data_IF_572042445673
#
_entry.id   IF_572042445673
#
_cell.length_a   1.000
_cell.length_b   1.000
_cell.length_c   1.000
_cell.angle_alpha   90.00
_cell.angle_beta   90.00
_cell.angle_gamma   90.00
#
_symmetry.space_group_name_H-M   'P 1'
#
loop_
_entity.id
_entity.type
_entity.pdbx_description
1 polymer ?
#
# COMPACT_ATOMS: atom_id res chain seq x y z
N UNK A 1 32.39 -3.86 17.72
CA UNK A 1 31.07 -4.21 18.46
C UNK A 1 30.29 -4.19 17.15
N UNK A 2 29.97 -5.57 16.84
CA UNK A 2 29.17 -6.47 16.16
C UNK A 2 27.69 -5.86 16.34
N UNK A 3 27.29 -4.98 15.39
CA UNK A 3 25.53 -4.48 16.02
C UNK A 3 24.55 -5.73 15.60
N UNK A 4 23.97 -5.74 16.50
CA UNK A 4 23.00 -7.03 16.52
C UNK A 4 22.21 -6.86 15.25
N UNK A 5 22.35 -7.36 14.38
CA UNK A 5 21.57 -7.39 13.04
C UNK A 5 20.12 -7.83 14.14
N UNK A 6 19.19 -6.28 13.85
CA UNK A 6 17.40 -6.37 13.97
C UNK A 6 16.81 -7.53 13.42
N UNK A 7 15.91 -8.04 14.35
CA UNK A 7 14.76 -8.83 13.83
C UNK A 7 14.09 -8.92 12.31
N UNK A 8 14.06 -7.47 12.04
CA UNK A 8 13.77 -6.50 10.69
C UNK A 8 14.76 -6.91 9.96
N UNK A 9 15.67 -6.87 10.01
CA UNK A 9 17.08 -7.06 9.06
C UNK A 9 16.99 -8.64 9.12
N UNK A 10 16.91 -9.12 9.69
CA UNK A 10 17.30 -10.80 9.36
C UNK A 10 15.64 -10.95 8.37
N UNK A 11 14.66 -10.19 8.42
CA UNK A 11 13.43 -10.64 7.79
C UNK A 11 13.60 -10.17 6.43
N UNK A 12 14.09 -9.07 6.03
CA UNK A 12 14.13 -8.17 4.79
C UNK A 12 15.11 -9.30 3.88
N UNK A 13 16.26 -9.67 4.43
CA UNK A 13 17.64 -10.18 3.86
C UNK A 13 16.77 -11.87 3.51
N UNK A 14 15.88 -12.55 4.32
CA UNK A 14 15.07 -13.70 3.86
C UNK A 14 14.49 -13.40 3.12
N UNK A 15 13.73 -12.61 2.98
CA UNK A 15 12.62 -12.19 1.97
C UNK A 15 13.51 -11.82 0.58
N UNK A 16 14.08 -10.96 0.50
CA UNK A 16 15.23 -10.55 -0.50
C UNK A 16 16.24 -12.20 -1.40
N UNK A 17 15.95 -13.17 -0.07
CA UNK A 17 16.88 -13.49 -0.30
C UNK A 17 16.08 -15.53 -1.12
N UNK A 18 15.03 -14.85 -0.59
CA UNK A 18 13.44 -16.17 -1.07
C UNK A 18 13.06 -15.96 -2.62
N UNK A 19 13.64 -17.07 -3.43
CA UNK A 19 13.73 -17.26 -4.48
C UNK A 19 12.52 -17.68 -5.00
N UNK A 20 11.92 -18.46 -4.32
CA UNK A 20 10.37 -18.84 -4.47
C UNK A 20 9.41 -18.01 -4.86
N UNK A 21 9.84 -16.51 -4.73
CA UNK A 21 8.68 -15.36 -5.28
C UNK A 21 8.98 -15.38 -7.08
N UNK A 22 10.05 -15.51 -6.98
CA UNK A 22 10.62 -15.34 -8.82
C UNK A 22 9.89 -15.46 -9.60
N UNK A 23 9.17 -16.86 -9.80
CA UNK A 23 7.92 -16.94 -10.62
C UNK A 23 6.90 -16.23 -10.74
N UNK A 24 6.10 -16.10 -9.93
CA UNK A 24 5.11 -14.81 -9.50
C UNK A 24 5.91 -12.88 -10.10
N UNK A 25 6.87 -12.98 -9.79
CA UNK A 25 7.18 -11.75 -10.13
C UNK A 25 7.73 -11.72 -11.51
N UNK A 26 7.98 -12.77 -11.91
CA UNK A 26 8.64 -12.76 -13.22
C UNK A 26 7.57 -13.07 -14.27
N UNK A 27 6.09 -13.56 -13.85
CA UNK A 27 5.08 -13.48 -14.65
C UNK A 27 4.29 -12.22 -14.50
N UNK A 28 3.93 -11.50 -13.64
CA UNK A 28 3.75 -9.79 -13.51
C UNK A 28 4.52 -8.85 -13.59
N UNK A 29 5.87 -8.70 -13.38
CA UNK A 29 6.66 -7.49 -13.66
C UNK A 29 6.43 -7.61 -15.10
N UNK A 30 6.81 -8.34 -16.27
CA UNK A 30 6.70 -7.85 -17.56
C UNK A 30 5.12 -7.19 -18.26
N UNK A 31 4.40 -7.70 -17.86
CA UNK A 31 2.58 -7.23 -18.22
C UNK A 31 2.74 -5.89 -17.58
N UNK A 32 3.34 -5.69 -16.17
CA UNK A 32 3.40 -4.51 -15.78
C UNK A 32 4.11 -3.23 -16.45
N UNK A 33 5.57 -3.90 -17.18
CA UNK A 33 6.61 -3.16 -17.55
C UNK A 33 5.66 -2.25 -18.98
N UNK A 34 5.11 -3.59 -19.54
CA UNK A 34 4.67 -3.49 -20.44
C UNK A 34 3.40 -2.31 -20.98
N UNK A 35 2.54 -2.30 -19.58
CA UNK A 35 1.70 -1.11 -19.58
C UNK A 35 2.40 0.24 -19.02
N UNK A 36 3.19 0.31 -18.71
CA UNK A 36 4.35 1.20 -17.72
C UNK A 36 5.54 1.73 -18.52
N UNK A 37 5.97 1.07 -20.11
CA UNK A 37 6.86 0.90 -20.60
C UNK A 37 7.17 2.55 -20.82
N UNK A 38 7.06 3.53 -20.88
CA UNK A 38 6.96 4.76 -21.21
C UNK A 38 7.22 5.13 -22.97
N UNK A 39 7.08 4.50 -23.61
CA UNK A 39 7.14 4.83 -24.73
C UNK A 39 6.41 5.72 -25.28
N UNK A 40 7.20 6.36 -26.33
CA UNK A 40 6.18 7.21 -27.10
C UNK A 40 5.75 8.35 -26.19
N UNK A 41 4.14 8.89 -27.14
CA UNK A 41 3.27 9.34 -25.74
C UNK A 41 3.09 9.95 -24.36
N UNK A 42 3.44 8.05 -23.61
CA UNK A 42 2.94 7.79 -22.59
C UNK A 42 4.27 8.13 -21.32
N UNK A 43 5.84 8.39 -22.59
CA UNK A 43 6.78 8.71 -21.50
C UNK A 43 6.84 9.52 -20.81
N UNK A 44 5.74 10.62 -20.54
CA UNK A 44 5.94 11.88 -19.44
C UNK A 44 4.97 11.26 -18.32
N UNK A 45 4.20 10.54 -18.64
CA UNK A 45 3.65 9.72 -17.19
C UNK A 45 4.37 8.89 -16.82
N UNK A 46 5.19 8.39 -17.35
CA UNK A 46 6.38 7.31 -17.05
C UNK A 46 7.04 8.15 -15.80
N UNK A 47 8.06 9.19 -16.38
CA UNK A 47 8.53 10.82 -15.37
C UNK A 47 7.57 10.87 -14.05
N UNK A 48 6.40 10.96 -14.82
CA UNK A 48 5.53 11.47 -13.30
C UNK A 48 5.47 10.48 -12.24
N UNK A 49 5.41 8.88 -12.82
CA UNK A 49 4.72 7.82 -11.78
C UNK A 49 6.30 7.80 -11.00
N UNK A 50 7.56 7.81 -11.58
CA UNK A 50 8.70 7.90 -11.26
C UNK A 50 9.23 8.95 -10.14
N UNK A 51 8.29 10.28 -9.69
CA UNK A 51 8.53 11.57 -9.36
C UNK A 51 9.67 12.48 -9.79
N UNK A 52 9.91 11.93 -11.10
CA UNK A 52 11.31 12.57 -11.77
C UNK A 52 10.92 14.06 -11.36
N UNK A 53 9.85 14.66 -12.09
CA UNK A 53 9.42 15.96 -11.67
C UNK A 53 9.33 16.53 -10.15
N UNK A 54 9.18 15.78 -9.45
CA UNK A 54 9.32 16.56 -7.65
C UNK A 54 10.77 15.89 -7.20
N UNK A 55 11.62 15.34 -8.18
CA UNK A 55 12.88 15.08 -7.36
C UNK A 55 13.29 14.43 -5.73
N UNK A 56 12.26 12.96 -6.21
CA UNK A 56 11.50 12.18 -5.56
C UNK A 56 10.47 11.18 -5.63
N UNK A 57 10.80 10.28 -4.77
CA UNK A 57 9.71 9.00 -5.39
C UNK A 57 8.17 9.57 -5.24
N UNK A 58 7.72 9.35 -6.36
CA UNK A 58 5.86 9.64 -6.14
C UNK A 58 5.39 8.73 -5.07
N UNK A 59 5.85 7.23 -5.39
CA UNK A 59 5.41 6.45 -4.55
C UNK A 59 4.96 6.69 -3.22
N UNK A 60 6.84 6.97 -2.36
CA UNK A 60 6.98 7.60 -0.98
C UNK A 60 5.52 8.64 -0.55
N UNK A 61 5.60 9.45 -1.36
CA UNK A 61 4.54 10.43 -1.01
C UNK A 61 3.14 9.98 -1.49
N UNK A 62 2.81 9.18 -2.40
CA UNK A 62 1.29 8.83 -2.56
C UNK A 62 1.23 7.67 -1.07
N UNK A 63 2.22 7.24 -0.70
CA UNK A 63 1.85 6.08 0.80
C UNK A 63 1.48 7.24 2.15
N UNK A 64 2.17 8.37 2.35
CA UNK A 64 1.37 9.02 3.57
C UNK A 64 -0.08 9.11 3.41
N UNK A 65 -0.53 9.01 1.97
CA UNK A 65 -1.85 9.56 1.91
C UNK A 65 -2.94 8.03 3.00
N UNK A 66 -2.50 6.90 2.39
CA UNK A 66 -3.56 6.33 3.37
C UNK A 66 -3.17 5.81 4.29
N UNK A 67 -1.56 5.65 5.18
CA UNK A 67 -1.61 5.76 6.09
C UNK A 67 -1.93 6.48 7.21
N UNK A 68 -1.47 8.07 6.69
CA UNK A 68 -2.28 8.98 7.22
C UNK A 68 -3.68 9.08 7.66
N UNK A 69 -4.50 8.63 6.82
CA UNK A 69 -6.22 8.59 6.58
C UNK A 69 -6.66 7.27 7.58
N UNK A 70 -5.86 6.17 7.13
CA UNK A 70 -6.46 5.47 8.14
C UNK A 70 -6.07 4.86 9.60
N UNK A 71 -4.70 5.50 9.88
CA UNK A 71 -4.88 5.90 10.74
C UNK A 71 -5.40 7.18 12.13
N UNK A 72 -6.31 7.95 10.80
CA UNK A 72 -7.25 8.77 11.74
C UNK A 72 -8.14 7.73 11.49
N UNK A 73 -8.54 7.35 10.96
CA UNK A 73 -10.00 6.48 10.85
C UNK A 73 -9.97 5.58 12.19
N UNK A 74 -8.66 4.54 12.50
CA UNK A 74 -8.46 4.10 13.63
C UNK A 74 -8.72 5.19 14.96
N UNK A 75 -8.17 5.95 15.05
CA UNK A 75 -8.41 6.88 15.77
C UNK A 75 -9.79 7.51 16.09
N UNK A 76 -10.66 7.43 14.84
CA UNK A 76 -12.26 7.54 15.05
C UNK A 76 -12.90 6.83 15.34
N UNK A 77 -12.73 5.34 14.93
CA UNK A 77 -13.33 4.46 15.09
C UNK A 77 -13.17 3.96 17.01
N UNK A 78 -11.87 4.49 17.23
CA UNK A 78 -11.51 4.30 19.05
C UNK A 78 -12.91 5.39 19.89
N UNK A 79 -12.75 6.46 19.24
CA UNK A 79 -13.17 7.22 19.87
C UNK A 79 -14.93 7.15 19.83
N UNK A 80 -15.28 6.24 18.85
CA UNK A 80 -16.91 5.48 18.69
C UNK A 80 -17.07 4.60 19.55
N UNK A 81 -15.78 3.62 19.46
CA UNK A 81 -16.17 2.69 20.31
C UNK A 81 -15.85 2.89 21.80
N UNK A 82 -15.54 4.43 22.55
CA UNK A 82 -15.52 5.14 23.24
C UNK A 82 -17.08 5.55 23.78
N UNK A 83 -18.18 5.24 22.82
CA UNK A 83 -19.03 6.35 22.69
C UNK A 83 -19.44 7.39 22.15
N UNK A 84 -18.68 7.99 21.46
CA UNK A 84 -18.35 9.18 20.88
C UNK A 84 -18.88 8.84 19.47
N UNK A 85 -20.36 8.60 19.34
CA UNK A 85 -20.72 8.70 17.76
C UNK A 85 -20.57 9.54 17.21
N UNK A 86 -20.68 10.53 16.94
CA UNK A 86 -20.33 12.28 16.40
C UNK A 86 -19.21 11.71 15.23
N UNK A 87 -17.94 11.08 15.84
CA UNK A 87 -16.77 10.61 14.71
C UNK A 87 -16.83 9.40 14.16
N UNK A 88 -17.96 9.04 13.89
CA UNK A 88 -18.66 8.04 13.05
C UNK A 88 -18.23 8.09 11.43
N UNK A 89 -19.16 9.18 11.26
CA UNK A 89 -19.11 10.05 9.98
C UNK A 89 -17.43 10.00 9.27
N UNK A 90 -16.56 10.90 10.66
CA UNK A 90 -15.51 11.25 10.27
C UNK A 90 -14.47 9.67 10.04
N UNK A 91 -14.54 8.88 10.71
CA UNK A 91 -13.78 7.67 10.47
C UNK A 91 -14.11 7.05 9.19
N UNK A 92 -15.60 7.37 8.48
CA UNK A 92 -16.26 6.56 6.77
C UNK A 92 -15.76 7.54 5.80
N UNK A 93 -15.07 8.85 6.17
CA UNK A 93 -14.37 9.20 4.90
C UNK A 93 -12.80 9.44 4.78
N UNK A 94 -12.59 9.25 5.99
CA UNK A 94 -10.65 8.71 6.53
C UNK A 94 -10.72 7.28 5.34
N UNK A 95 -10.86 6.32 6.08
CA UNK A 95 -10.83 4.70 5.06
C UNK A 95 -11.38 5.57 3.84
N UNK A 96 -11.93 6.03 2.89
CA UNK A 96 -12.52 6.17 2.23
C UNK A 96 -11.47 7.24 1.11
N UNK A 97 -10.81 8.30 1.89
CA UNK A 97 -9.82 9.08 1.23
C UNK A 97 -7.86 7.91 1.24
N UNK A 98 -8.23 7.24 2.54
CA UNK A 98 -7.17 6.16 2.45
C UNK A 98 -7.36 4.79 1.20
N UNK A 99 -8.73 4.60 1.14
CA UNK A 99 -8.50 3.73 0.06
C UNK A 99 -8.11 4.62 -1.74
N UNK A 100 -8.67 5.68 -1.61
CA UNK A 100 -8.02 6.74 -2.44
C UNK A 100 -6.77 7.11 -2.78
N UNK A 101 -5.86 7.27 -2.02
CA UNK A 101 -4.41 7.22 -1.43
C UNK A 101 -3.68 5.77 -1.76
N UNK A 102 -4.30 4.87 -1.77
CA UNK A 102 -4.15 3.51 -1.95
C UNK A 102 -3.82 3.46 -2.83
N UNK A 103 -5.18 3.03 -4.07
CA UNK A 103 -5.01 2.93 -5.25
C UNK A 103 -3.81 3.99 -6.27
N UNK A 104 -3.29 5.50 -5.50
CA UNK A 104 -2.43 5.89 -6.21
C UNK A 104 -0.90 5.45 -5.65
N UNK A 105 -0.92 5.11 -4.58
CA UNK A 105 0.76 4.34 -4.07
C UNK A 105 0.40 3.10 -5.01
N UNK A 106 -0.68 1.90 -5.14
CA UNK A 106 -0.33 1.06 -5.88
C UNK A 106 0.34 1.49 -7.22
N UNK A 107 -0.27 2.14 -8.25
CA UNK A 107 0.13 2.61 -9.39
C UNK A 107 1.28 3.19 -9.01
N UNK A 108 1.68 3.81 -8.40
CA UNK A 108 3.19 4.53 -8.50
C UNK A 108 4.06 3.30 -7.92
N UNK A 109 3.80 2.63 -6.68
CA UNK A 109 4.62 1.61 -6.63
C UNK A 109 5.10 0.74 -7.94
N UNK A 110 3.89 0.02 -8.40
CA UNK A 110 4.29 -0.62 -9.69
C UNK A 110 4.91 -0.15 -10.65
N UNK A 111 4.55 0.66 -10.88
CA UNK A 111 5.52 1.49 -11.97
C UNK A 111 7.20 1.65 -11.33
N UNK A 112 7.63 2.01 -10.31
CA UNK A 112 9.14 1.86 -9.65
C UNK A 112 8.90 0.35 -9.90
N UNK A 113 8.29 -0.52 -9.47
CA UNK A 113 8.61 -2.16 -9.30
C UNK A 113 9.44 -3.05 -10.72
N UNK A 114 8.46 -2.09 -11.79
CA UNK A 114 8.47 -2.43 -12.92
C UNK A 114 10.17 -2.35 -13.39
N UNK A 115 10.54 -1.90 -12.96
CA UNK A 115 11.95 -1.18 -13.40
C UNK A 115 13.34 -2.01 -12.52
N UNK A 116 12.70 -2.59 -11.48
CA UNK A 116 13.50 -3.34 -10.46
C UNK A 116 14.33 -4.97 -10.61
N UNK A 117 15.30 -5.29 -10.11
CA UNK A 117 15.62 -6.63 -10.37
C UNK A 117 15.97 -7.47 -9.45
N UNK A 118 16.43 -8.68 -8.76
CA UNK A 118 16.61 -9.33 -8.29
C UNK A 118 16.48 -9.34 -6.60
N UNK A 119 16.91 -9.31 -5.80
CA UNK A 119 16.61 -9.00 -4.53
C UNK A 119 15.62 -8.01 -4.51
N UNK A 120 15.62 -6.37 -4.54
CA UNK A 120 14.83 -5.73 -4.80
C UNK A 120 13.04 -6.00 -5.68
N UNK A 121 13.33 -6.72 -6.38
CA UNK A 121 11.97 -7.75 -7.33
C UNK A 121 11.29 -7.71 -6.15
N UNK A 122 11.85 -9.08 -5.62
CA UNK A 122 11.91 -9.82 -4.43
C UNK A 122 10.79 -9.13 -3.67
N UNK A 123 11.46 -8.37 -2.99
CA UNK A 123 11.09 -7.20 -1.77
C UNK A 123 10.36 -6.29 -2.20
N UNK A 124 10.17 -5.95 -3.54
CA UNK A 124 8.82 -5.35 -3.59
C UNK A 124 7.79 -5.98 -4.17
N UNK A 125 7.46 -7.33 -4.43
CA UNK A 125 6.69 -8.03 -4.74
C UNK A 125 6.14 -8.03 -2.86
N UNK A 126 7.14 -8.72 -2.17
CA UNK A 126 6.81 -9.23 -0.44
C UNK A 126 5.95 -7.75 0.27
N UNK A 127 6.39 -6.54 -0.33
CA UNK A 127 5.74 -5.54 0.35
C UNK A 127 4.35 -5.42 -0.51
N UNK A 128 4.32 -5.21 -1.75
CA UNK A 128 3.28 -5.26 -2.44
C UNK A 128 2.19 -5.91 -1.80
N UNK A 129 2.32 -7.29 -1.67
CA UNK A 129 1.32 -8.57 -1.60
C UNK A 129 0.85 -8.43 -0.01
N UNK A 130 2.15 -7.66 0.92
CA UNK A 130 1.46 -7.60 2.30
C UNK A 130 0.36 -6.16 2.23
N UNK A 131 0.93 -4.92 1.54
CA UNK A 131 -0.19 -3.94 1.42
C UNK A 131 -1.81 -4.52 0.94
N UNK A 132 -1.55 -5.18 -0.29
CA UNK A 132 -2.77 -5.71 -0.72
C UNK A 132 -4.04 -6.25 0.57
N UNK A 133 -3.40 -6.98 0.87
CA UNK A 133 -4.45 -7.84 2.13
C UNK A 133 -4.72 -6.43 2.95
N UNK A 134 -3.77 -5.48 3.43
CA UNK A 134 -4.56 -4.65 3.93
C UNK A 134 -5.04 -3.82 3.49
N UNK A 135 -4.92 -3.03 2.27
CA UNK A 135 -5.99 -2.27 1.13
C UNK A 135 -7.60 -3.20 1.12
N UNK A 136 -7.21 -4.64 0.85
CA UNK A 136 -8.59 -5.59 0.92
C UNK A 136 -9.33 -5.34 2.26
N UNK A 137 -8.50 -5.21 3.38
CA UNK A 137 -9.74 -5.31 4.35
C UNK A 137 -10.10 -4.26 4.66
N UNK A 138 -9.38 -3.13 4.35
CA UNK A 138 -10.03 -1.45 4.26
C UNK A 138 -11.22 -1.46 3.33
N UNK A 139 -10.82 -2.08 1.90
CA UNK A 139 -11.98 -1.94 1.38
C UNK A 139 -13.48 -2.96 1.43
N UNK A 140 -12.93 -4.36 2.42
CA UNK A 140 -14.16 -4.63 3.00
C UNK A 140 -14.80 -4.01 4.10
N UNK A 141 -13.67 -3.05 4.79
CA UNK A 141 -14.34 -2.46 6.26
C UNK A 141 -15.41 -0.82 5.62
N UNK A 142 -14.85 -0.53 4.41
CA UNK A 142 -15.54 0.32 3.67
C UNK A 142 -17.05 0.06 3.17
N UNK A 143 -16.71 -1.39 2.62
CA UNK A 143 -18.17 -2.13 2.05
C UNK A 143 -18.93 -2.13 3.50
N UNK A 144 -18.77 -2.86 4.41
CA UNK A 144 -19.47 -3.27 5.40
C UNK A 144 -19.93 -1.97 5.92
N UNK A 145 -18.95 -0.42 6.19
CA UNK A 145 -19.67 0.20 6.81
C UNK A 145 -20.95 0.79 5.66
N UNK A 146 -21.10 0.87 4.44
CA UNK A 146 -22.27 1.13 3.43
C UNK A 146 -23.17 0.38 3.73
N UNK A 147 -22.99 -0.73 3.97
CA UNK A 147 -24.15 -1.91 4.82
C UNK A 147 -24.74 -1.84 5.84
N UNK A 148 -24.47 -0.69 6.87
CA UNK A 148 -24.47 -0.53 8.11
C UNK A 148 -24.15 -1.57 8.98
N UNK A 149 -23.37 -2.15 8.42
CA UNK A 149 -22.66 -3.74 9.73
C UNK A 149 -21.10 -2.75 10.65
N UNK A 150 -21.64 -1.95 10.88
CA UNK A 150 -20.29 -1.17 11.61
C UNK A 150 -19.50 -1.70 12.27
N UNK A 151 -20.20 -2.89 12.79
CA UNK A 151 -19.20 -3.34 14.39
C UNK A 151 -17.60 -4.25 13.59
N UNK A 152 -18.19 -5.07 12.34
CA UNK A 152 -17.65 -5.95 11.62
C UNK A 152 -16.73 -4.77 10.68
N UNK A 153 -17.25 -3.83 10.13
CA UNK A 153 -16.01 -2.69 9.18
C UNK A 153 -15.29 -2.19 10.42
N UNK A 154 -15.50 -1.70 11.54
CA UNK A 154 -14.35 -1.41 12.73
C UNK A 154 -13.35 -2.57 12.69
N UNK A 155 -13.86 -4.02 13.02
CA UNK A 155 -12.88 -5.37 13.04
C UNK A 155 -12.27 -5.41 11.93
N UNK A 156 -12.61 -5.39 10.20
CA UNK A 156 -12.18 -5.50 9.76
C UNK A 156 -11.06 -4.28 9.55
N UNK A 157 -11.05 -3.21 9.54
CA UNK A 157 -10.13 -1.97 9.45
C UNK A 157 -9.20 -2.42 10.41
N UNK A 158 -9.50 -2.33 11.54
CA UNK A 158 -8.05 -2.56 12.41
C UNK A 158 -6.89 -4.30 12.41
N UNK A 159 -7.83 -5.32 11.23
CA UNK A 159 -7.26 -6.52 10.75
C UNK A 159 -6.44 -5.95 9.51
N UNK A 160 -6.55 -5.01 8.94
CA UNK A 160 -5.60 -3.80 8.19
C UNK A 160 -4.22 -3.20 8.58
N UNK A 161 -4.86 -2.71 10.02
CA UNK A 161 -3.60 -1.73 10.29
C UNK A 161 -2.76 -2.23 10.54
#
# INVERSE_FOLDING_TARGET
VNPEISSTDRLVDRLGRATALDPVADAIQPLVAKTLDGTGPFAPLKDLLHGKPLGHSLHVAMTDVPIGAWTMAAVFDILELCGRTEFAAAADVSIGVGLAGGVGAIVTGLAEWADTKDEPKRLGLAHALTNDVAFAMYSLSFALRRAGKRGAAIGSAFAGY
#
